data_IF_127630712571
#
_entry.id   IF_127630712571
#
_cell.length_a   1.000
_cell.length_b   1.000
_cell.length_c   1.000
_cell.angle_alpha   90.00
_cell.angle_beta   90.00
_cell.angle_gamma   90.00
#
_symmetry.space_group_name_H-M   'P 1'
#
loop_
_entity.id
_entity.type
_entity.pdbx_description
1 polymer ?
#
# COMPACT_ATOMS: atom_id res chain seq x y z
N UNK A 1 -6.55 -9.87 6.57
CA UNK A 1 -5.44 -8.73 7.85
C UNK A 1 -4.49 -9.72 8.16
N UNK A 2 -3.23 -9.62 7.98
CA UNK A 2 -2.30 -10.84 7.40
C UNK A 2 -0.80 -9.79 8.30
N UNK A 3 -0.17 -10.13 9.64
CA UNK A 3 0.87 -9.86 9.65
C UNK A 3 2.05 -10.61 9.29
N UNK A 4 2.86 -10.10 8.35
CA UNK A 4 3.85 -11.18 7.83
C UNK A 4 5.23 -10.49 8.80
N UNK A 5 6.23 -11.19 8.97
CA UNK A 5 7.46 -11.50 9.33
C UNK A 5 8.62 -11.32 8.58
N UNK A 6 9.36 -10.86 8.53
CA UNK A 6 10.88 -10.78 7.32
C UNK A 6 11.97 -10.48 8.20
N UNK A 7 12.79 -11.27 7.91
CA UNK A 7 14.22 -10.95 8.06
C UNK A 7 14.83 -9.80 6.94
N UNK A 8 15.47 -8.74 7.65
CA UNK A 8 16.37 -8.31 6.16
C UNK A 8 16.88 -8.35 5.04
N UNK A 9 17.48 -10.17 5.60
CA UNK A 9 17.53 -10.75 4.17
C UNK A 9 16.80 -11.09 3.24
N UNK A 10 15.87 -11.74 4.03
CA UNK A 10 14.67 -11.88 2.96
C UNK A 10 14.12 -11.00 2.25
N UNK A 11 13.95 -9.53 2.90
CA UNK A 11 13.80 -8.33 2.09
C UNK A 11 14.55 -8.10 0.90
N UNK A 12 16.11 -7.90 1.52
CA UNK A 12 16.80 -7.42 0.35
C UNK A 12 17.04 -8.78 -0.48
N UNK A 13 16.96 -9.87 -0.58
CA UNK A 13 16.79 -10.80 -1.39
C UNK A 13 15.74 -10.95 -2.75
N UNK A 14 14.64 -11.00 -1.62
CA UNK A 14 13.08 -10.70 -3.00
C UNK A 14 13.18 -9.13 -4.05
N UNK A 15 13.93 -8.30 -3.11
CA UNK A 15 13.98 -7.12 -3.78
C UNK A 15 15.10 -7.24 -5.01
N UNK A 16 16.11 -7.93 -4.68
CA UNK A 16 16.89 -8.48 -5.83
C UNK A 16 16.49 -8.99 -7.04
N UNK A 17 15.18 -10.28 -6.58
CA UNK A 17 14.84 -10.83 -7.64
C UNK A 17 13.78 -10.30 -7.79
N UNK A 18 13.32 -9.20 -7.81
CA UNK A 18 12.72 -8.47 -8.41
C UNK A 18 13.27 -7.72 -9.36
N UNK A 19 14.72 -7.08 -9.04
CA UNK A 19 15.17 -6.71 -10.38
C UNK A 19 15.89 -7.86 -11.26
N UNK A 20 16.21 -8.50 -10.89
CA UNK A 20 16.47 -10.13 -11.81
C UNK A 20 15.05 -9.83 -12.88
N UNK A 21 14.20 -9.92 -12.46
CA UNK A 21 12.32 -10.22 -12.91
C UNK A 21 12.47 -9.42 -13.87
N UNK A 22 12.58 -7.78 -13.59
CA UNK A 22 12.78 -6.86 -14.30
C UNK A 22 13.41 -6.91 -15.56
N UNK A 23 14.60 -7.08 -15.77
CA UNK A 23 15.41 -7.01 -16.68
C UNK A 23 15.26 -8.02 -17.39
N UNK A 24 15.04 -9.70 -17.15
CA UNK A 24 15.15 -11.05 -17.70
C UNK A 24 13.04 -11.04 -18.31
N UNK A 25 11.69 -10.97 -17.75
CA UNK A 25 11.06 -10.97 -18.08
C UNK A 25 10.31 -9.63 -18.40
N UNK A 26 10.83 -8.44 -18.17
CA UNK A 26 9.63 -7.48 -18.10
C UNK A 26 10.85 -6.33 -19.39
N UNK A 27 12.09 -7.01 -19.72
CA UNK A 27 12.65 -5.84 -20.41
C UNK A 27 12.88 -4.89 -20.02
N UNK A 28 13.13 -4.50 -19.37
CA UNK A 28 13.27 -3.31 -18.30
C UNK A 28 14.39 -3.38 -17.89
N UNK A 29 15.53 -2.44 -18.67
CA UNK A 29 16.94 -2.78 -18.03
C UNK A 29 17.69 -1.28 -17.34
N UNK A 30 17.04 -0.49 -17.36
CA UNK A 30 17.66 0.60 -16.15
C UNK A 30 17.07 0.38 -15.14
N UNK A 31 17.27 0.30 -13.78
CA UNK A 31 16.82 -0.36 -12.70
C UNK A 31 17.90 1.31 -11.98
N UNK A 32 18.85 1.55 -12.46
CA UNK A 32 20.02 2.33 -11.64
C UNK A 32 19.20 3.67 -11.62
N UNK A 33 19.92 4.03 -9.96
CA UNK A 33 18.84 5.23 -9.72
C UNK A 33 17.36 4.66 -9.21
N UNK A 34 16.84 3.81 -9.20
CA UNK A 34 15.38 3.39 -8.86
C UNK A 34 15.72 3.74 -7.55
N UNK A 35 14.77 4.01 -6.76
CA UNK A 35 14.34 3.81 -5.14
C UNK A 35 14.49 2.85 -4.66
N UNK A 36 14.10 1.25 -5.20
CA UNK A 36 14.36 0.08 -4.76
C UNK A 36 16.17 -0.33 -4.43
N UNK A 37 16.85 0.32 -5.52
CA UNK A 37 18.15 0.18 -5.12
C UNK A 37 19.03 0.78 -4.22
N UNK A 38 18.47 2.26 -3.97
CA UNK A 38 18.47 2.72 -2.90
C UNK A 38 17.85 2.26 -1.15
N UNK A 39 16.81 1.39 -1.55
CA UNK A 39 16.18 1.08 -0.55
C UNK A 39 17.13 -0.19 0.32
N UNK A 40 17.53 -0.97 -0.98
CA UNK A 40 18.61 -2.23 -0.79
C UNK A 40 19.26 -1.63 0.27
N UNK A 41 19.81 -0.30 -0.36
CA UNK A 41 21.06 -0.02 0.41
C UNK A 41 20.93 0.87 2.14
N UNK A 42 19.95 1.08 2.28
CA UNK A 42 19.58 1.30 3.87
C UNK A 42 19.40 -0.21 4.40
N UNK A 43 18.40 -0.91 4.20
CA UNK A 43 17.97 -2.16 4.73
C UNK A 43 19.51 -3.26 4.71
N UNK A 44 20.03 -3.60 3.78
CA UNK A 44 21.52 -4.32 3.69
C UNK A 44 22.34 -3.31 5.05
N UNK A 45 22.39 -2.26 5.16
CA UNK A 45 23.40 -1.36 6.07
C UNK A 45 22.72 -1.91 7.27
N UNK A 46 21.21 -1.46 7.68
CA UNK A 46 20.82 -1.70 8.74
C UNK A 46 20.81 -3.14 9.37
N UNK A 47 20.95 -3.92 8.26
CA UNK A 47 21.29 -5.56 8.92
C UNK A 47 22.22 -5.50 9.39
N UNK A 48 23.57 -5.26 9.36
CA UNK A 48 25.24 -4.67 9.40
C UNK A 48 25.04 -4.70 11.58
N UNK A 49 24.09 -4.22 11.83
CA UNK A 49 23.84 -3.62 13.19
C UNK A 49 22.65 -4.93 13.71
N UNK A 50 22.59 -5.59 13.33
CA UNK A 50 21.68 -6.98 13.98
C UNK A 50 22.26 -6.96 14.89
N UNK A 51 21.68 -7.75 16.48
CA UNK A 51 22.33 -8.20 17.66
C UNK A 51 23.08 -7.68 18.41
N UNK A 52 23.36 -5.69 17.56
CA UNK A 52 23.98 -4.94 18.52
C UNK A 52 22.59 -3.37 18.26
N UNK A 53 22.06 -3.53 19.50
CA UNK A 53 21.20 -2.35 19.95
C UNK A 53 21.95 -0.87 19.76
N UNK A 54 23.22 -1.10 20.45
CA UNK A 54 23.61 1.01 20.19
C UNK A 54 24.11 1.09 19.15
N UNK A 55 24.84 -0.57 17.84
CA UNK A 55 25.23 0.17 16.76
C UNK A 55 24.15 0.60 15.76
N UNK A 56 22.72 -0.07 15.87
CA UNK A 56 21.25 -0.04 15.14
C UNK A 56 20.54 1.00 15.74
N UNK A 57 20.73 1.78 17.22
CA UNK A 57 20.48 2.95 17.24
C UNK A 57 20.72 4.07 16.98
N UNK A 58 22.33 4.04 16.75
CA UNK A 58 23.53 4.97 16.23
C UNK A 58 23.23 5.39 14.73
N UNK A 59 23.08 4.37 14.15
CA UNK A 59 22.66 4.31 12.02
C UNK A 59 21.34 4.34 12.09
N UNK A 60 20.39 4.25 13.06
CA UNK A 60 18.94 4.96 12.76
C UNK A 60 19.04 6.59 12.91
N UNK A 61 19.55 6.70 13.95
CA UNK A 61 20.06 8.26 14.77
C UNK A 61 20.58 9.43 12.96
N UNK A 62 21.76 8.51 12.19
CA UNK A 62 22.14 8.82 11.87
C UNK A 62 21.83 9.17 10.11
N UNK A 63 20.84 7.94 9.85
CA UNK A 63 20.17 7.86 8.20
C UNK A 63 19.06 7.73 7.93
N UNK A 64 18.52 8.06 9.26
CA UNK A 64 16.89 8.04 9.39
C UNK A 64 16.25 9.80 9.52
N UNK A 65 17.04 10.68 9.16
CA UNK A 65 16.87 11.73 9.73
C UNK A 65 15.37 12.86 8.94
N UNK A 66 15.79 11.96 7.43
CA UNK A 66 14.51 12.49 6.50
C UNK A 66 13.57 10.68 6.21
N UNK A 67 13.50 9.88 7.71
CA UNK A 67 13.09 8.44 7.12
C UNK A 67 13.10 7.70 6.43
N UNK A 68 14.18 7.63 5.45
CA UNK A 68 14.93 7.22 4.55
C UNK A 68 14.97 5.58 4.83
N UNK A 69 15.20 5.28 6.16
CA UNK A 69 15.57 3.85 6.50
C UNK A 69 14.57 3.62 6.96
N UNK A 70 13.24 3.61 7.63
CA UNK A 70 11.80 3.15 7.99
C UNK A 70 11.17 3.11 6.50
N UNK A 71 11.15 4.01 5.78
CA UNK A 71 10.99 4.28 4.51
C UNK A 71 11.25 2.95 3.24
N UNK A 72 12.55 2.66 3.63
CA UNK A 72 13.20 1.44 2.75
C UNK A 72 12.45 0.36 3.30
N UNK A 73 12.65 0.39 4.55
CA UNK A 73 11.37 -1.35 4.92
C UNK A 73 9.83 -1.14 4.62
N UNK A 74 9.70 -0.40 4.80
CA UNK A 74 7.40 0.19 4.66
C UNK A 74 8.01 -0.72 2.20
N UNK A 75 8.55 0.21 1.60
CA UNK A 75 8.40 -0.36 0.33
C UNK A 75 8.80 -1.34 -0.07
N UNK A 76 10.09 -1.64 0.44
CA UNK A 76 10.19 -3.08 -0.13
C UNK A 76 9.68 -4.29 0.90
N UNK A 77 8.79 -3.84 2.06
CA UNK A 77 7.75 -4.59 2.40
C UNK A 77 6.88 -4.97 1.48
N UNK A 78 6.10 -3.71 0.70
CA UNK A 78 5.21 -3.96 0.20
C UNK A 78 5.38 -4.21 -1.51
N UNK A 79 6.67 -4.21 -1.75
CA UNK A 79 7.40 -4.74 -2.78
C UNK A 79 7.22 -5.59 -2.97
N UNK A 80 7.96 -7.05 -1.86
CA UNK A 80 7.65 -7.99 -1.75
C UNK A 80 6.78 -8.86 -1.64
N UNK A 81 5.90 -8.08 -0.67
CA UNK A 81 4.06 -8.43 -1.49
C UNK A 81 3.68 -8.80 -2.70
N UNK A 82 3.62 -7.36 -3.63
CA UNK A 82 3.12 -7.77 -4.78
C UNK A 82 3.85 -8.55 -5.71
N UNK A 83 5.28 -8.60 -5.32
CA UNK A 83 6.43 -9.46 -6.56
C UNK A 83 6.30 -10.77 -6.22
N UNK A 84 5.24 -11.20 -4.61
CA UNK A 84 5.50 -12.95 -4.29
C UNK A 84 3.92 -13.20 -4.94
N UNK A 85 3.10 -11.72 -4.51
CA UNK A 85 1.52 -12.67 -4.91
C UNK A 85 1.23 -11.98 -5.90
N UNK A 86 1.26 -11.38 -6.92
CA UNK A 86 1.14 -10.54 -8.37
C UNK A 86 2.18 -10.71 -9.43
N UNK A 87 3.09 -10.76 -8.98
CA UNK A 87 3.91 -10.01 -10.42
C UNK A 87 4.51 -12.01 -10.67
N UNK A 88 5.41 -12.42 -9.80
CA UNK A 88 5.60 -13.84 -10.16
C UNK A 88 4.53 -15.14 -10.50
N UNK A 89 3.64 -14.66 -10.01
CA UNK A 89 2.10 -15.68 -10.45
C UNK A 89 1.69 -15.61 -11.52
N UNK A 90 1.95 -14.89 -12.51
CA UNK A 90 1.63 -14.55 -14.01
C UNK A 90 0.02 -14.60 -13.94
N UNK A 91 -0.37 -14.15 -13.40
CA UNK A 91 -2.34 -14.02 -12.93
C UNK A 91 -2.03 -12.52 -13.80
N UNK A 92 -1.78 -11.60 -13.97
CA UNK A 92 -1.70 -10.52 -14.41
C UNK A 92 -0.87 -10.17 -16.03
N UNK A 93 -2.46 -9.41 -16.97
CA UNK A 93 -1.45 -9.22 -18.15
C UNK A 93 -0.30 -8.57 -18.26
N UNK A 94 0.95 -9.18 -19.08
CA UNK A 94 2.05 -8.97 -18.94
C UNK A 94 2.28 -7.19 -19.42
N UNK A 95 1.81 -6.71 -20.63
CA UNK A 95 1.41 -5.63 -20.80
C UNK A 95 1.31 -4.53 -19.71
N UNK A 96 -0.21 -4.87 -18.58
CA UNK A 96 -0.33 -4.34 -18.02
C UNK A 96 0.05 -4.27 -16.94
N UNK A 97 1.18 -5.52 -16.24
CA UNK A 97 2.20 -5.70 -15.28
C UNK A 97 3.50 -4.79 -15.76
N UNK A 98 4.22 -4.91 -16.96
CA UNK A 98 5.04 -4.13 -17.76
C UNK A 98 4.52 -2.67 -17.37
N UNK A 99 3.44 -2.06 -17.58
CA UNK A 99 3.22 -0.87 -17.46
C UNK A 99 3.33 -0.01 -15.91
N UNK A 100 2.54 -0.93 -14.87
CA UNK A 100 2.42 -0.81 -13.44
C UNK A 100 3.78 -0.55 -13.14
N UNK A 101 4.85 -1.27 -13.20
CA UNK A 101 6.11 -1.86 -12.82
C UNK A 101 6.85 -0.52 -13.68
N UNK A 102 6.51 0.03 -14.72
CA UNK A 102 7.13 1.15 -15.10
C UNK A 102 6.94 2.36 -14.48
N UNK A 103 5.96 2.44 -13.83
CA UNK A 103 5.13 3.44 -13.01
C UNK A 103 5.83 3.33 -11.82
N UNK A 104 6.00 2.05 -10.86
CA UNK A 104 6.55 2.31 -9.55
C UNK A 104 7.87 2.45 -9.46
N UNK A 105 8.86 2.06 -10.36
CA UNK A 105 10.11 2.34 -10.20
C UNK A 105 10.23 3.91 -10.40
N UNK A 106 9.57 4.61 -10.74
CA UNK A 106 9.95 5.83 -11.08
C UNK A 106 9.66 6.86 -9.68
N UNK A 107 9.35 6.22 -8.62
CA UNK A 107 9.20 7.39 -7.73
C UNK A 107 9.88 7.60 -6.99
N UNK A 108 9.68 8.86 -6.47
CA UNK A 108 10.71 9.76 -5.75
C UNK A 108 11.26 8.74 -4.50
N UNK A 109 12.65 8.74 -4.40
CA UNK A 109 13.05 7.71 -2.84
C UNK A 109 12.24 7.76 -1.83
N UNK A 110 11.66 9.22 -1.50
CA UNK A 110 11.14 9.50 0.10
C UNK A 110 9.52 10.04 -0.34
N UNK A 111 8.44 9.66 0.03
CA UNK A 111 7.23 10.32 -0.01
C UNK A 111 7.49 11.57 0.64
N UNK A 112 8.54 12.27 0.79
CA UNK A 112 8.81 13.76 0.80
C UNK A 112 9.23 14.52 -0.41
N UNK A 113 9.95 13.86 -1.25
CA UNK A 113 9.61 14.33 -2.27
C UNK A 113 8.94 14.22 -3.75
N UNK A 114 7.49 13.51 -2.78
CA UNK A 114 6.41 13.58 -3.62
C UNK A 114 5.71 14.60 -4.18
N UNK A 115 5.94 15.20 -5.37
CA UNK A 115 4.67 16.17 -6.04
C UNK A 115 3.82 15.62 -6.49
N UNK A 116 2.55 16.93 -6.78
CA UNK A 116 1.60 16.39 -7.94
C UNK A 116 1.57 15.49 -8.79
N UNK A 117 2.31 15.59 -9.43
CA UNK A 117 3.13 15.14 -10.77
C UNK A 117 3.93 13.82 -10.27
N UNK A 118 4.34 13.65 -9.15
CA UNK A 118 5.32 12.54 -8.76
C UNK A 118 4.70 11.29 -8.22
N UNK A 119 3.11 11.66 -7.61
CA UNK A 119 2.89 10.36 -6.87
C UNK A 119 1.96 9.13 -7.19
N UNK A 120 2.37 9.07 -8.69
CA UNK A 120 1.41 8.25 -9.25
C UNK A 120 2.10 7.17 -8.90
N UNK A 121 3.31 6.76 -9.00
CA UNK A 121 4.28 5.38 -8.64
C UNK A 121 3.97 4.69 -7.35
N UNK A 122 3.24 5.65 -5.97
CA UNK A 122 3.46 5.05 -4.99
C UNK A 122 1.78 4.57 -4.89
N UNK A 123 0.58 5.52 -5.78
CA UNK A 123 -0.47 5.22 -5.90
C UNK A 123 -0.74 3.60 -6.71
N UNK A 124 0.17 3.66 -7.48
CA UNK A 124 0.19 1.96 -8.73
C UNK A 124 0.70 1.43 -7.46
N UNK A 125 1.68 1.66 -6.88
CA UNK A 125 1.97 0.68 -5.51
C UNK A 125 1.10 0.11 -4.93
N UNK A 126 0.77 0.94 -4.41
CA UNK A 126 -0.67 0.90 -3.67
C UNK A 126 -1.67 0.08 -4.13
N UNK A 127 -2.41 0.33 -5.60
CA UNK A 127 -3.26 -0.58 -6.76
C UNK A 127 -2.50 -2.14 -6.35
N UNK A 128 -1.79 -2.42 -6.63
CA UNK A 128 -1.11 -3.69 -6.89
C UNK A 128 -1.07 -4.65 -5.66
N UNK A 129 -0.60 -3.46 -4.25
CA UNK A 129 -1.18 -4.11 -3.17
C UNK A 129 -2.61 -4.80 -2.52
N UNK A 130 -3.41 -3.80 -3.35
CA UNK A 130 -5.06 -4.39 -2.97
C UNK A 130 -5.18 -5.05 -3.72
N UNK A 131 -4.44 -5.10 -5.11
CA UNK A 131 -5.56 -6.19 -5.69
C UNK A 131 -4.53 -7.44 -5.06
N UNK A 132 -3.00 -7.43 -4.59
CA UNK A 132 -2.63 -8.63 -4.85
C UNK A 132 -3.31 -9.68 -2.88
N UNK A 133 -3.84 -8.45 -2.03
CA UNK A 133 -4.60 -8.94 -1.16
C UNK A 133 -6.27 -9.65 -1.50
N UNK A 134 -6.52 -8.72 -2.56
CA UNK A 134 -7.58 -9.32 -2.93
C UNK A 134 -7.74 -10.90 -3.53
N UNK A 135 -6.56 -11.07 -3.89
CA UNK A 135 -6.41 -12.67 -4.95
C UNK A 135 -5.38 -13.54 -3.84
N UNK A 136 -5.35 -13.11 -3.00
CA UNK A 136 -4.96 -13.50 -1.59
C UNK A 136 -5.91 -14.44 -0.72
N UNK A 137 -7.29 -13.36 -1.09
CA UNK A 137 -7.98 -14.18 -0.16
C UNK A 137 -8.90 -14.99 -1.33
N UNK A 138 -9.21 -15.23 -2.49
CA UNK A 138 -9.44 -15.79 -3.61
C UNK A 138 -10.46 -15.40 -4.46
N UNK A 139 -10.51 -13.99 -4.17
CA UNK A 139 -11.70 -13.08 -5.04
C UNK A 139 -10.68 -12.98 -6.27
N UNK A 140 -11.98 -13.16 -7.75
CA UNK A 140 -11.76 -12.74 -8.67
C UNK A 140 -11.87 -11.20 -9.02
N UNK A 141 -10.55 -10.80 -8.51
CA UNK A 141 -9.96 -9.51 -9.20
C UNK A 141 -9.28 -9.08 -10.06
N UNK A 142 -9.08 -8.18 -10.98
CA UNK A 142 -8.02 -7.82 -12.43
C UNK A 142 -7.73 -6.11 -12.15
N UNK A 143 -6.36 -5.91 -12.77
CA UNK A 143 -6.71 -4.28 -13.46
C UNK A 143 -7.13 -4.84 -14.57
N UNK A 144 -7.96 -3.52 -14.74
CA UNK A 144 -8.79 -3.22 -16.60
C UNK A 144 -8.02 -2.72 -17.22
N UNK A 145 -7.66 -3.48 -18.44
CA UNK A 145 -7.20 -2.84 -19.93
C UNK A 145 -7.41 -0.80 -19.88
N UNK A 146 -8.23 -0.85 -19.30
CA UNK A 146 -8.71 1.03 -19.10
C UNK A 146 -8.22 1.21 -17.71
N UNK A 147 -7.92 2.53 -17.60
CA UNK A 147 -7.32 3.05 -16.56
C UNK A 147 -8.33 3.47 -15.54
N UNK A 148 -9.78 3.15 -15.53
CA UNK A 148 -10.66 3.51 -15.25
C UNK A 148 -11.90 1.88 -14.82
N UNK A 149 -12.17 1.46 -13.67
CA UNK A 149 -11.82 1.27 -12.14
C UNK A 149 -10.15 1.08 -12.11
N UNK A 150 -9.83 2.07 -10.78
CA UNK A 150 -8.05 0.81 -10.66
C UNK A 150 -8.17 -0.50 -10.62
N UNK A 151 -9.58 -1.18 -9.64
CA UNK A 151 -9.45 -2.08 -9.99
C UNK A 151 -10.65 -2.83 -10.00
N UNK A 152 -10.91 -3.95 -10.65
CA UNK A 152 -12.30 -4.94 -10.87
C UNK A 152 -12.07 -5.81 -10.16
N UNK A 153 -13.43 -5.97 -9.40
CA UNK A 153 -13.54 -7.23 -8.58
C UNK A 153 -15.06 -8.25 -8.91
N UNK A 154 -14.86 -9.43 -8.96
CA UNK A 154 -16.32 -9.96 -8.86
C UNK A 154 -16.47 -10.81 -7.42
N UNK A 155 -17.25 -10.63 -6.32
CA UNK A 155 -17.94 -11.19 -5.31
C UNK A 155 -19.29 -11.85 -5.35
N UNK A 156 -19.84 -12.95 -5.82
CA UNK A 156 -21.24 -13.73 -5.08
C UNK A 156 -21.82 -12.68 -6.31
N UNK A 157 -21.48 -13.11 -7.64
CA UNK A 157 -21.58 -12.75 -9.00
C UNK A 157 -22.14 -11.34 -8.95
N UNK A 158 -21.84 -10.38 -8.15
CA UNK A 158 -21.34 -8.99 -8.17
C UNK A 158 -20.67 -8.26 -8.66
N UNK A 159 -20.45 -7.28 -9.81
CA UNK A 159 -19.12 -6.21 -9.97
C UNK A 159 -18.77 -5.12 -9.74
N UNK A 160 -18.11 -4.97 -9.23
CA UNK A 160 -17.48 -3.97 -8.35
C UNK A 160 -16.08 -3.55 -8.61
N UNK A 161 -16.54 -1.79 -8.97
CA UNK A 161 -15.24 -1.13 -9.19
C UNK A 161 -14.74 -0.67 -8.08
N UNK A 162 -13.27 -0.59 -7.95
CA UNK A 162 -12.73 0.08 -6.90
C UNK A 162 -11.91 0.92 -7.48
N UNK A 163 -12.10 2.33 -6.93
CA UNK A 163 -11.20 3.49 -6.78
C UNK A 163 -10.25 3.85 -5.77
N UNK A 164 -8.93 3.71 -5.98
CA UNK A 164 -8.13 4.15 -4.99
C UNK A 164 -7.81 5.51 -4.64
N UNK A 165 -7.40 6.22 -3.68
CA UNK A 165 -6.85 7.12 -3.41
C UNK A 165 -5.61 7.50 -2.40
N UNK A 166 -4.71 7.78 -2.89
CA UNK A 166 -4.34 8.10 -1.20
C UNK A 166 -3.93 9.28 -0.73
N UNK A 167 -4.28 9.77 0.23
CA UNK A 167 -4.29 10.63 1.07
C UNK A 167 -2.78 11.42 1.91
N UNK A 168 -2.70 12.43 1.77
CA UNK A 168 -1.07 13.12 2.35
C UNK A 168 -1.47 13.69 3.55
N UNK A 169 -2.44 13.83 3.86
CA UNK A 169 -2.80 14.66 5.53
C UNK A 169 -4.45 14.36 5.44
N UNK A 170 -4.51 14.78 6.61
CA UNK A 170 -6.13 13.93 7.03
C UNK A 170 -7.38 15.15 6.67
N UNK A 171 -6.50 16.07 6.36
CA UNK A 171 -7.25 17.52 6.05
C UNK A 171 -7.96 17.47 4.67
N UNK A 172 -7.45 16.32 4.03
CA UNK A 172 -7.34 16.39 2.18
C UNK A 172 -8.64 15.37 2.43
N UNK A 173 -8.96 14.35 3.17
CA UNK A 173 -9.79 13.22 3.46
C UNK A 173 -10.72 13.51 2.29
N UNK A 174 -11.97 14.60 2.89
CA UNK A 174 -13.34 14.24 1.92
C UNK A 174 -12.79 14.62 0.87
N UNK A 175 -11.71 15.70 0.37
CA UNK A 175 -11.95 15.97 -1.26
C UNK A 175 -11.50 14.42 -2.10
N UNK A 176 -10.84 13.99 -1.55
CA UNK A 176 -10.30 12.64 -1.73
C UNK A 176 -10.76 11.56 -2.03
N UNK A 177 -12.40 11.30 -1.34
CA UNK A 177 -13.70 10.77 -0.98
C UNK A 177 -13.99 11.49 -2.09
N UNK A 178 -14.37 12.39 -1.87
CA UNK A 178 -15.47 12.63 -3.16
C UNK A 178 -14.49 12.67 -4.55
N UNK A 179 -13.40 12.86 -4.97
CA UNK A 179 -12.60 12.71 -6.07
C UNK A 179 -12.95 10.95 -6.69
N UNK A 180 -12.71 9.83 -5.84
CA UNK A 180 -13.24 8.57 -6.14
C UNK A 180 -14.60 8.16 -6.49
N UNK A 181 -15.37 8.99 -5.58
CA UNK A 181 -17.05 8.73 -5.85
C UNK A 181 -16.79 9.07 -6.84
N UNK A 182 -16.76 10.90 -7.63
CA UNK A 182 -16.82 11.08 -9.27
C UNK A 182 -16.36 10.62 -10.00
N UNK A 183 -15.33 9.89 -9.99
CA UNK A 183 -14.69 8.65 -10.70
C UNK A 183 -15.42 7.32 -11.17
N UNK A 184 -15.98 6.75 -9.62
CA UNK A 184 -17.17 6.11 -9.69
C UNK A 184 -18.57 6.21 -10.55
N UNK A 185 -19.24 7.45 -10.17
CA UNK A 185 -20.20 7.62 -10.77
C UNK A 185 -20.34 7.58 -12.56
N UNK A 186 -19.13 8.67 -12.78
CA UNK A 186 -18.36 8.90 -14.21
C UNK A 186 -18.44 7.75 -15.55
N UNK A 187 -17.38 6.91 -14.54
CA UNK A 187 -16.66 5.98 -15.55
C UNK A 187 -16.69 4.77 -15.03
N UNK A 188 -17.86 4.40 -14.30
CA UNK A 188 -18.09 3.15 -13.95
C UNK A 188 -19.47 2.48 -13.65
N UNK A 189 -20.61 3.44 -12.84
CA UNK A 189 -21.44 3.28 -12.53
C UNK A 189 -22.48 3.68 -13.08
N UNK A 190 -22.30 5.04 -13.97
CA UNK A 190 -23.27 5.23 -15.05
C UNK A 190 -23.17 4.67 -16.56
N UNK A 191 -22.49 3.68 -17.07
CA UNK A 191 -22.63 2.96 -18.20
C UNK A 191 -23.43 1.39 -17.63
N UNK A 192 -24.10 1.39 -16.00
CA UNK A 192 -24.12 0.07 -15.81
C UNK A 192 -23.00 -1.01 -16.10
N UNK A 193 -21.84 -1.02 -16.32
CA UNK A 193 -20.93 -1.83 -16.17
C UNK A 193 -19.93 -2.83 -14.86
N UNK A 194 -20.45 -1.70 -13.57
CA UNK A 194 -20.63 -2.43 -12.58
C UNK A 194 -22.16 -2.26 -11.69
N UNK A 195 -21.98 -3.66 -11.30
CA UNK A 195 -23.23 -3.62 -9.87
C UNK A 195 -22.77 -2.00 -8.95
N UNK A 196 -21.71 -2.44 -8.54
CA UNK A 196 -21.28 -1.65 -7.22
C UNK A 196 -19.88 -0.81 -7.43
N UNK A 197 -19.48 0.12 -6.13
CA UNK A 197 -18.34 0.55 -6.33
C UNK A 197 -17.74 1.06 -4.93
N UNK A 198 -16.46 0.80 -4.55
CA UNK A 198 -15.70 1.10 -3.60
C UNK A 198 -14.79 1.88 -3.59
N UNK A 199 -14.81 3.07 -2.42
CA UNK A 199 -13.41 3.71 -2.54
C UNK A 199 -13.04 3.24 -1.60
N UNK A 200 -11.28 2.91 -1.90
CA UNK A 200 -10.31 2.46 -1.05
C UNK A 200 -9.59 3.87 -0.88
N UNK A 201 -9.08 4.14 0.58
CA UNK A 201 -8.20 5.01 0.60
C UNK A 201 -6.78 5.10 1.90
N UNK A 202 -5.62 4.98 1.06
CA UNK A 202 -4.90 4.83 1.59
C UNK A 202 -4.25 5.76 2.74
N UNK A 203 -3.87 5.38 3.74
CA UNK A 203 -3.92 6.51 4.57
C UNK A 203 -1.99 6.37 5.47
N UNK A 204 -1.53 5.23 4.95
CA UNK A 204 -0.14 5.29 5.46
C UNK A 204 0.92 6.50 5.40
N UNK A 205 1.09 7.36 4.19
CA UNK A 205 1.46 8.44 4.57
C UNK A 205 1.01 9.60 5.79
N UNK A 206 0.23 9.20 6.10
CA UNK A 206 -0.61 10.11 7.35
C UNK A 206 -0.06 10.07 8.20
N UNK A 207 -0.22 8.36 9.01
CA UNK A 207 -0.06 7.85 10.50
C UNK A 207 1.59 7.21 10.42
N UNK A 208 1.96 6.71 9.10
CA UNK A 208 3.45 6.26 8.96
C UNK A 208 4.42 7.35 8.32
N UNK A 209 4.99 8.54 8.93
CA UNK A 209 5.45 9.30 8.26
C UNK A 209 7.26 8.93 7.77
N UNK A 210 7.59 7.24 8.38
CA UNK A 210 8.76 6.90 8.42
C UNK A 210 9.96 7.50 9.27
N UNK A 211 9.30 8.19 10.41
CA UNK A 211 10.17 8.08 11.56
C UNK A 211 9.97 7.56 12.91
N UNK A 212 8.86 6.51 13.14
CA UNK A 212 9.13 5.64 13.50
C UNK A 212 8.22 4.35 12.97
N UNK A 213 9.07 3.16 14.32
CA UNK A 213 8.31 2.06 13.89
C UNK A 213 6.86 1.89 14.56
N UNK A 214 5.69 0.65 14.17
CA UNK A 214 4.68 0.59 15.34
C UNK A 214 5.06 -0.14 16.24
N UNK A 215 5.42 0.61 17.46
CA UNK A 215 5.38 -0.90 18.95
C UNK A 215 4.47 -1.61 19.16
N UNK A 216 4.73 -3.04 19.56
CA UNK A 216 3.51 -3.43 20.15
C UNK A 216 4.19 -4.74 20.24
N UNK A 217 3.36 -5.28 21.53
CA UNK A 217 3.80 -7.02 22.02
C UNK A 217 3.66 -7.81 21.44
N UNK A 218 2.36 -7.73 20.45
CA UNK A 218 2.40 -8.95 19.68
C UNK A 218 1.96 -8.40 18.89
N UNK A 219 1.34 -9.19 17.83
CA UNK A 219 0.48 -8.95 16.27
C UNK A 219 -1.39 -8.46 16.67
N UNK A 220 -1.75 -8.82 17.55
CA UNK A 220 -3.11 -8.58 18.15
C UNK A 220 -2.94 -6.72 18.76
N UNK A 221 -2.13 -6.66 19.51
CA UNK A 221 -2.22 -5.16 19.91
C UNK A 221 -1.17 -4.10 18.83
N UNK A 222 -0.65 -4.53 17.41
CA UNK A 222 -0.29 -3.82 16.79
C UNK A 222 -1.86 -3.90 15.63
N UNK A 223 -2.43 -4.70 15.39
CA UNK A 223 -3.62 -4.24 14.80
C UNK A 223 -4.98 -3.65 15.30
N UNK A 224 -4.81 -3.65 16.59
CA UNK A 224 -5.89 -2.88 17.14
C UNK A 224 -4.98 -1.44 17.12
N UNK A 225 -4.16 -1.13 17.64
CA UNK A 225 -3.33 0.48 17.35
C UNK A 225 -3.89 0.79 16.15
N UNK A 226 -3.35 0.07 14.56
CA UNK A 226 -3.68 0.60 13.42
C UNK A 226 -5.55 0.59 13.17
N UNK A 227 -5.92 -0.50 13.93
CA UNK A 227 -7.66 -0.15 13.40
C UNK A 227 -8.04 1.49 14.31
N UNK A 228 -7.45 1.71 15.57
CA UNK A 228 -7.93 2.68 16.65
C UNK A 228 -7.87 3.68 15.53
N UNK A 229 -6.97 4.15 15.23
CA UNK A 229 -6.45 5.27 14.31
C UNK A 229 -7.09 5.29 12.69
N UNK A 230 -7.51 4.14 12.04
CA UNK A 230 -8.48 4.12 11.03
C UNK A 230 -9.95 4.78 11.38
N UNK A 231 -10.19 3.98 12.55
CA UNK A 231 -11.88 3.95 12.77
C UNK A 231 -11.98 5.81 13.13
N UNK A 232 -10.75 6.17 13.69
CA UNK A 232 -10.72 7.51 14.24
C UNK A 232 -10.61 7.88 13.12
N UNK A 233 -10.05 8.45 12.32
CA UNK A 233 -9.83 8.73 10.54
C UNK A 233 -11.20 9.25 10.24
N UNK A 234 -12.09 7.57 10.59
CA UNK A 234 -13.45 7.46 9.85
C UNK A 234 -14.91 8.40 10.36
N UNK A 235 -14.24 8.42 12.06
CA UNK A 235 -15.53 9.06 12.54
C UNK A 235 -15.40 10.47 12.97
N UNK A 236 -14.26 10.70 12.08
CA UNK A 236 -14.13 12.28 12.19
C UNK A 236 -14.88 12.81 10.93
N UNK A 237 -14.70 12.09 10.11
CA UNK A 237 -15.46 12.40 8.61
C UNK A 237 -16.70 12.02 8.15
N UNK A 238 -17.36 10.92 9.17
CA UNK A 238 -18.64 10.09 9.04
C UNK A 238 -19.68 10.83 8.37
N UNK A 239 -20.22 12.03 9.28
CA UNK A 239 -21.18 12.86 8.69
C UNK A 239 -21.00 13.37 7.50
N UNK A 240 -19.67 13.66 6.58
CA UNK A 240 -19.56 14.09 5.75
C UNK A 240 -19.93 13.40 4.12
N UNK A 241 -19.26 11.84 4.96
CA UNK A 241 -19.48 10.84 4.63
C UNK A 241 -20.51 10.58 3.51
N UNK A 242 -21.76 10.56 4.77
CA UNK A 242 -22.95 10.52 4.86
C UNK A 242 -24.05 11.16 4.16
N UNK A 243 -23.24 12.23 3.96
CA UNK A 243 -23.92 13.40 3.49
C UNK A 243 -24.03 13.36 1.91
N UNK A 244 -22.91 12.63 1.47
CA UNK A 244 -22.71 12.79 0.19
C UNK A 244 -23.08 11.03 -0.61
N UNK A 245 -23.43 10.38 0.33
CA UNK A 245 -24.00 8.82 0.18
C UNK A 245 -24.18 8.50 -1.61
N UNK A 246 -24.03 7.69 -2.19
CA UNK A 246 -24.58 6.79 -2.87
C UNK A 246 -24.29 5.23 -2.71
N UNK A 247 -26.34 5.00 -2.60
CA UNK A 247 -25.91 3.48 -2.51
C UNK A 247 -25.52 2.72 -3.61
N UNK A 248 -25.08 3.11 -4.92
CA UNK A 248 -24.02 2.04 -5.45
C UNK A 248 -22.61 2.07 -4.96
N UNK A 249 -22.47 2.46 -3.73
CA UNK A 249 -21.14 2.99 -3.00
C UNK A 249 -21.43 2.36 -1.79
N UNK A 250 -21.93 1.42 -1.63
CA UNK A 250 -22.08 1.04 -0.25
C UNK A 250 -21.16 0.87 0.61
N UNK A 251 -19.90 0.66 0.11
CA UNK A 251 -18.46 0.82 1.44
C UNK A 251 -17.38 1.01 0.72
N UNK A 252 -16.57 1.83 1.95
CA UNK A 252 -15.10 2.62 1.75
C UNK A 252 -14.00 1.44 2.45
N UNK A 253 -13.21 1.21 2.19
CA UNK A 253 -12.38 0.39 2.74
C UNK A 253 -11.03 1.82 2.95
N UNK A 254 -10.51 1.40 4.18
CA UNK A 254 -9.11 2.41 4.98
C UNK A 254 -8.30 1.68 5.21
N UNK A 255 -6.75 1.87 4.65
CA UNK A 255 -5.64 1.06 4.07
C UNK A 255 -4.47 1.40 5.28
N UNK A 256 -3.89 1.25 6.06
CA UNK A 256 -2.84 1.54 6.61
C UNK A 256 -1.55 0.36 6.60
N UNK A 257 -0.41 0.66 5.94
CA UNK A 257 0.61 -0.41 5.78
C UNK A 257 1.68 0.21 6.72
N UNK A 258 2.40 -0.12 7.29
CA UNK A 258 3.78 0.53 8.21
C UNK A 258 4.14 -0.88 8.96
N UNK A 259 5.67 -0.66 8.97
CA UNK A 259 6.74 -1.64 9.77
C UNK A 259 5.80 -1.70 10.90
N UNK A 260 6.56 -2.77 11.84
CA UNK A 260 5.70 -3.05 13.17
C UNK A 260 6.97 -3.86 13.63
N UNK A 261 7.68 -3.21 15.01
CA UNK A 261 8.55 -3.71 15.57
C UNK A 261 7.45 -4.76 17.13
N UNK A 262 7.75 -6.17 17.40
CA UNK A 262 7.22 -6.96 17.96
C UNK A 262 7.39 -7.18 19.41
N UNK A 263 7.58 -6.70 20.62
CA UNK A 263 8.06 -6.94 21.62
C UNK A 263 8.85 -8.56 21.91
N UNK A 264 7.64 -9.60 21.70
CA UNK A 264 8.09 -10.88 21.46
C UNK A 264 8.80 -11.75 20.64
N UNK A 265 9.44 -11.05 19.67
CA UNK A 265 9.78 -11.09 18.44
C UNK A 265 11.15 -10.89 17.68
N UNK A 266 11.96 -10.25 19.03
CA UNK A 266 13.10 -10.16 18.56
C UNK A 266 14.10 -10.83 17.24
N UNK A 267 14.66 -10.81 16.60
CA UNK A 267 15.01 -9.45 15.88
C UNK A 267 13.99 -9.11 14.48
N UNK A 268 12.90 -9.54 14.63
CA UNK A 268 11.85 -9.96 13.22
C UNK A 268 11.13 -8.67 13.30
N UNK A 269 10.97 -7.47 12.33
CA UNK A 269 10.09 -6.81 11.88
C UNK A 269 9.05 -7.22 11.27
N UNK A 270 7.94 -7.08 11.58
CA UNK A 270 6.87 -7.37 11.10
C UNK A 270 5.95 -6.14 9.88
N UNK A 271 5.47 -6.85 8.77
CA UNK A 271 5.15 -5.76 8.17
C UNK A 271 3.59 -5.50 8.58
N UNK A 272 2.95 -4.68 8.87
CA UNK A 272 1.33 -4.54 9.05
C UNK A 272 0.76 -4.28 7.76
N UNK A 273 -0.35 -4.94 7.29
CA UNK A 273 -1.57 -4.28 6.01
C UNK A 273 -2.67 -4.53 6.88
N UNK A 274 -3.20 -3.20 7.17
CA UNK A 274 -4.25 -3.05 8.01
C UNK A 274 -5.53 -2.32 7.24
N UNK A 275 -6.56 -2.91 6.98
CA UNK A 275 -7.55 -2.84 6.34
C UNK A 275 -8.68 -2.76 7.35
N UNK A 276 -9.43 -1.59 7.15
CA UNK A 276 -10.84 -1.80 7.93
C UNK A 276 -11.91 -1.43 6.38
N UNK A 277 -12.96 -1.69 7.14
CA UNK A 277 -14.28 -1.53 6.17
C UNK A 277 -15.23 -0.59 6.79
N UNK A 278 -15.59 0.27 6.37
CA UNK A 278 -16.42 1.38 6.48
C UNK A 278 -17.91 1.44 6.01
N UNK A 279 -18.98 0.77 6.67
CA UNK A 279 -20.05 1.17 5.91
C UNK A 279 -20.49 2.53 5.63
N UNK A 280 -20.31 2.82 4.19
CA UNK A 280 -21.22 4.19 3.71
C UNK A 280 -22.49 4.11 3.47
N UNK A 281 -22.97 2.91 3.61
CA UNK A 281 -24.71 2.87 3.68
C UNK A 281 -25.64 3.16 5.25
N UNK A 282 -25.52 3.00 5.64
CA UNK A 282 -25.53 3.02 7.42
C UNK A 282 -24.98 3.79 7.99
N UNK A 283 -25.98 4.95 8.99
CA UNK A 283 -25.14 6.39 9.85
C UNK A 283 -25.04 5.42 11.06
N UNK A 284 -25.83 4.48 11.12
CA UNK A 284 -25.79 3.44 12.96
C UNK A 284 -24.52 3.78 13.75
#
# INVERSE_FOLDING_TARGET
MSLKTYSYKDLINTALDFTCFCKNELKIDNLAGSWIIEAIRYVKNLSKTLGDEEAKTEYLRLNNQNSECLWSLTQLMELDFVYNNIMKTGKLDQRVLKTKVRKIIKAPFLPIDETRNTNESRNTLFELVLLGELLNHNYDAVIPPSDHPDIEVVVNNYTYAIECKRIFETKTFIRNFNRAKNQLENYSLNGQKYDYGIITINTTRVFNKGDKLLAAKDGVEAKKKALDELQSLFERYKNQIFGSRNLRIPTMFLHLSTPVVLEKQNPYLAWGHFLTICDTSNPS
#
